data_IF_180491343343
#
_entry.id   IF_180491343343
#
_cell.length_a   1.000
_cell.length_b   1.000
_cell.length_c   1.000
_cell.angle_alpha   90.00
_cell.angle_beta   90.00
_cell.angle_gamma   90.00
#
_symmetry.space_group_name_H-M   'P 1'
#
loop_
_entity.id
_entity.type
_entity.pdbx_description
1 polymer ?
#
# COMPACT_ATOMS: atom_id res chain seq x y z
N UNK A 1 -17.82 -31.19 -9.90
CA UNK A 1 -17.82 -30.38 -11.12
C UNK A 1 -17.13 -31.18 -11.78
N UNK A 2 -17.75 -31.39 -13.19
CA UNK A 2 -17.61 -32.78 -13.90
C UNK A 2 -15.96 -32.22 -14.79
N UNK A 3 -15.65 -33.28 -15.18
CA UNK A 3 -14.20 -33.53 -15.78
C UNK A 3 -14.10 -32.74 -17.06
N UNK A 4 -14.83 -32.38 -17.70
CA UNK A 4 -15.33 -31.45 -18.89
C UNK A 4 -14.93 -30.31 -18.41
N UNK A 5 -14.94 -29.15 -17.04
CA UNK A 5 -14.98 -28.39 -16.91
C UNK A 5 -13.36 -27.85 -16.73
N UNK A 6 -12.74 -29.07 -16.00
CA UNK A 6 -11.14 -28.92 -15.52
C UNK A 6 -10.07 -29.10 -17.09
N UNK A 7 -10.44 -29.95 -17.92
CA UNK A 7 -9.90 -29.76 -19.04
C UNK A 7 -10.03 -28.54 -19.75
N UNK A 8 -10.75 -27.52 -19.87
CA UNK A 8 -11.38 -26.74 -20.58
C UNK A 8 -10.42 -25.67 -19.81
N UNK A 9 -10.10 -25.43 -18.63
CA UNK A 9 -9.14 -24.40 -17.59
C UNK A 9 -7.86 -24.71 -17.89
N UNK A 10 -7.67 -26.24 -18.26
CA UNK A 10 -6.05 -26.22 -18.23
C UNK A 10 -5.80 -25.97 -19.87
N UNK A 11 -6.60 -25.51 -20.75
CA UNK A 11 -6.15 -25.34 -22.05
C UNK A 11 -6.25 -23.92 -22.36
N UNK A 12 -7.30 -23.33 -21.45
CA UNK A 12 -7.41 -21.83 -21.46
C UNK A 12 -5.87 -21.56 -20.92
N UNK A 13 -5.77 -22.13 -19.73
CA UNK A 13 -3.84 -21.47 -19.01
C UNK A 13 -2.95 -21.77 -19.94
N UNK A 14 -2.99 -22.95 -20.84
CA UNK A 14 -1.86 -23.30 -21.97
C UNK A 14 -1.67 -22.36 -22.50
N UNK A 15 -2.64 -21.46 -23.07
CA UNK A 15 -2.88 -20.43 -24.16
C UNK A 15 -3.04 -19.07 -23.88
N UNK A 16 -2.94 -18.69 -22.40
CA UNK A 16 -2.54 -17.54 -21.81
C UNK A 16 -2.16 -16.14 -22.37
N UNK A 17 -0.77 -15.99 -22.99
CA UNK A 17 -0.02 -15.52 -24.02
C UNK A 17 -1.29 -15.17 -25.18
N UNK A 18 -2.36 -15.87 -25.57
CA UNK A 18 -2.92 -15.58 -26.78
C UNK A 18 -3.91 -14.45 -26.48
N UNK A 19 -4.24 -13.82 -25.07
CA UNK A 19 -5.06 -13.12 -24.41
C UNK A 19 -4.98 -12.80 -23.18
N UNK A 20 -3.73 -12.60 -22.86
CA UNK A 20 -3.23 -11.88 -21.89
C UNK A 20 -1.92 -10.73 -22.28
N UNK A 21 -1.41 -9.94 -21.23
CA UNK A 21 -0.09 -9.11 -21.77
C UNK A 21 0.25 -8.96 -20.23
N UNK A 22 1.65 -8.77 -20.22
CA UNK A 22 2.91 -8.38 -19.49
C UNK A 22 2.70 -7.07 -19.23
N UNK A 23 2.58 -6.73 -17.96
CA UNK A 23 2.55 -4.99 -17.39
C UNK A 23 3.37 -4.90 -16.67
N UNK A 24 4.61 -4.06 -16.60
CA UNK A 24 5.32 -3.56 -15.14
C UNK A 24 4.37 -3.10 -14.27
N UNK A 25 4.98 -3.59 -13.31
CA UNK A 25 3.69 -2.98 -11.54
C UNK A 25 4.89 -2.70 -10.68
N UNK A 26 4.68 -1.51 -9.98
CA UNK A 26 5.63 -0.86 -8.77
C UNK A 26 4.61 -1.14 -7.52
N UNK A 27 5.07 -2.08 -6.59
CA UNK A 27 4.55 -1.96 -5.00
C UNK A 27 5.54 -1.54 -4.30
N UNK A 28 5.43 -0.47 -3.88
CA UNK A 28 6.36 0.17 -2.33
C UNK A 28 5.85 -1.01 -1.20
N UNK A 29 6.47 -0.94 -0.77
CA UNK A 29 5.53 -2.04 0.62
C UNK A 29 6.81 -1.27 2.06
N UNK A 30 6.42 -0.86 2.95
CA UNK A 30 6.83 -0.25 4.04
C UNK A 30 6.00 -0.57 5.15
N UNK A 31 6.91 -1.11 6.38
CA UNK A 31 6.95 -1.27 7.56
C UNK A 31 7.13 -0.46 8.49
N UNK A 32 6.35 -0.05 10.12
CA UNK A 32 6.87 0.67 10.70
C UNK A 32 6.36 0.23 12.26
N UNK A 33 7.04 0.16 13.19
CA UNK A 33 6.59 -0.28 14.42
C UNK A 33 6.93 1.40 14.82
N UNK A 34 5.38 1.99 15.48
CA UNK A 34 5.44 3.02 16.18
C UNK A 34 5.44 3.09 17.76
N UNK A 35 5.81 1.94 18.15
CA UNK A 35 6.11 1.62 19.38
C UNK A 35 5.12 3.18 20.76
N UNK A 36 3.61 1.94 20.33
CA UNK A 36 2.90 2.80 20.48
C UNK A 36 2.23 4.58 20.63
N UNK A 37 2.97 4.96 19.95
CA UNK A 37 3.63 6.50 19.79
C UNK A 37 1.96 6.97 19.30
N UNK A 38 1.16 8.42 19.23
CA UNK A 38 0.30 8.52 18.89
C UNK A 38 0.95 9.40 17.72
N UNK A 39 0.22 9.46 16.64
CA UNK A 39 0.74 10.08 14.95
C UNK A 39 0.87 11.09 14.94
N UNK A 40 1.76 11.96 15.05
CA UNK A 40 2.13 13.56 15.17
C UNK A 40 1.30 14.38 14.18
N UNK A 41 1.01 15.37 14.60
CA UNK A 41 -0.32 16.19 13.64
C UNK A 41 0.50 16.95 12.50
N UNK A 42 1.69 17.35 12.67
CA UNK A 42 2.78 18.03 11.46
C UNK A 42 3.91 17.15 11.00
N UNK A 43 3.90 16.08 11.11
CA UNK A 43 4.97 15.24 10.36
C UNK A 43 4.46 14.17 9.36
N UNK A 44 4.95 14.61 8.26
CA UNK A 44 4.86 13.55 6.97
C UNK A 44 6.15 12.52 6.91
N UNK A 45 6.02 11.74 5.99
CA UNK A 45 6.89 10.23 6.31
C UNK A 45 7.38 10.27 4.76
N UNK A 46 7.75 11.76 4.34
CA UNK A 46 8.11 11.58 2.73
C UNK A 46 9.41 10.93 2.44
N UNK A 47 10.52 11.25 3.25
CA UNK A 47 11.62 10.78 3.06
C UNK A 47 11.30 8.60 3.22
N UNK A 48 10.51 8.17 3.86
CA UNK A 48 10.16 6.92 3.99
C UNK A 48 9.16 6.30 2.64
N UNK A 49 8.03 7.28 2.37
CA UNK A 49 7.25 7.05 0.91
C UNK A 49 6.98 7.56 0.01
N UNK A 50 8.15 8.29 -0.38
CA UNK A 50 8.33 9.23 -1.66
C UNK A 50 9.67 9.23 -2.28
N UNK A 51 10.60 8.63 -1.60
CA UNK A 51 12.27 8.15 -2.62
C UNK A 51 12.22 7.30 -3.13
N UNK A 52 11.35 7.03 -4.08
CA UNK A 52 10.86 5.33 -4.27
C UNK A 52 12.20 5.51 -5.69
N UNK A 53 13.53 5.65 -5.46
CA UNK A 53 14.42 5.65 -6.82
C UNK A 53 13.79 4.27 -7.63
N UNK A 54 14.11 4.56 -9.05
CA UNK A 54 13.96 2.74 -9.50
C UNK A 54 15.53 2.36 -9.74
N UNK A 55 15.53 0.95 -8.85
CA UNK A 55 17.03 0.05 -8.55
C UNK A 55 17.89 -0.30 -9.82
N UNK A 56 16.62 -0.05 -11.21
CA UNK A 56 16.47 -0.81 -12.06
C UNK A 56 17.13 -0.14 -13.36
N UNK A 57 17.51 0.94 -12.81
CA UNK A 57 17.71 2.01 -14.29
C UNK A 57 19.21 2.63 -13.70
N UNK A 58 20.14 2.58 -14.56
CA UNK A 58 21.56 3.06 -14.45
C UNK A 58 21.45 4.93 -14.26
N UNK A 59 20.39 5.27 -14.96
CA UNK A 59 20.10 6.62 -14.23
C UNK A 59 19.51 6.92 -12.85
N UNK A 60 20.01 6.87 -12.37
CA UNK A 60 19.33 7.39 -10.12
C UNK A 60 18.59 8.29 -9.90
N UNK A 61 17.75 8.90 -10.93
CA UNK A 61 17.55 10.35 -11.20
C UNK A 61 16.02 10.59 -11.53
N UNK A 62 15.21 9.08 -11.78
CA UNK A 62 13.83 9.13 -11.93
C UNK A 62 13.17 8.16 -10.97
N UNK A 63 12.17 9.22 -10.60
CA UNK A 63 11.24 9.23 -9.78
C UNK A 63 10.13 8.45 -9.64
N UNK A 64 9.93 6.56 -9.52
CA UNK A 64 9.12 5.88 -9.47
C UNK A 64 7.81 5.94 -9.08
N UNK A 65 7.16 6.42 -9.81
CA UNK A 65 5.41 6.00 -9.26
C UNK A 65 4.81 5.10 -8.66
N UNK A 66 4.62 4.32 -7.38
CA UNK A 66 4.08 3.22 -7.46
C UNK A 66 2.45 3.11 -7.71
N UNK A 67 2.05 1.26 -8.12
CA UNK A 67 1.03 1.46 -8.75
C UNK A 67 0.01 1.10 -7.00
N UNK A 68 0.65 0.47 -6.45
CA UNK A 68 0.17 0.22 -4.96
C UNK A 68 1.29 0.47 -4.29
N UNK A 69 0.42 1.11 -3.16
CA UNK A 69 1.27 1.30 -1.88
C UNK A 69 1.10 0.47 -0.35
N UNK A 70 1.92 -0.36 -0.14
CA UNK A 70 1.79 -1.22 1.30
C UNK A 70 2.42 -0.50 2.71
N UNK A 71 1.71 -0.32 3.54
CA UNK A 71 1.67 0.38 4.68
C UNK A 71 1.51 -0.82 5.81
N UNK A 72 2.57 -1.54 6.27
CA UNK A 72 2.13 -1.88 7.32
C UNK A 72 2.81 -1.26 9.11
N UNK A 73 2.06 -1.13 9.87
CA UNK A 73 2.30 -0.59 11.28
C UNK A 73 2.55 -1.89 12.15
N UNK A 74 3.34 -2.14 13.62
CA UNK A 74 3.20 -2.42 14.34
C UNK A 74 3.24 -1.70 15.66
N UNK A 75 2.55 -2.04 17.00
CA UNK A 75 2.49 -1.69 17.91
C UNK A 75 1.79 -0.89 18.13
N UNK A 76 0.67 -0.50 17.11
CA UNK A 76 0.17 0.95 17.54
C UNK A 76 -0.76 1.27 18.68
N UNK A 77 -1.39 0.23 18.80
CA UNK A 77 -1.82 0.10 20.68
C UNK A 77 -1.70 -1.00 21.25
N UNK A 78 -0.39 -1.05 22.16
CA UNK A 78 -0.09 -1.69 22.87
C UNK A 78 -0.58 -2.14 24.66
N UNK A 79 -1.78 -0.93 24.44
CA UNK A 79 -2.97 -0.98 25.96
C UNK A 79 -3.54 -2.38 26.19
N UNK A 80 -3.43 -2.70 27.29
CA UNK A 80 -4.73 -4.45 27.43
C UNK A 80 -5.47 -3.62 26.82
N UNK A 81 -6.58 -2.57 27.17
CA UNK A 81 -7.63 -2.63 26.22
C UNK A 81 -8.04 -3.09 24.86
N UNK A 82 -6.86 -2.64 24.18
CA UNK A 82 -6.73 -2.67 22.86
C UNK A 82 -7.15 -4.33 22.40
N UNK A 83 -6.97 -5.20 23.19
CA UNK A 83 -7.27 -6.31 22.74
C UNK A 83 -8.78 -6.85 23.04
N UNK A 84 -10.11 -5.67 24.03
CA UNK A 84 -10.75 -5.95 24.87
C UNK A 84 -11.67 -4.68 23.45
N UNK A 85 -11.47 -3.83 23.10
CA UNK A 85 -12.12 -2.82 22.65
C UNK A 85 -11.44 -2.42 21.31
N UNK A 86 -12.54 -2.34 20.30
CA UNK A 86 -12.43 -2.10 18.93
C UNK A 86 -12.07 -0.07 18.86
N UNK A 87 -11.08 0.34 19.49
CA UNK A 87 -10.72 1.73 19.38
C UNK A 87 -9.60 1.52 18.17
N UNK A 88 -9.90 2.62 17.48
CA UNK A 88 -9.65 3.01 16.60
C UNK A 88 -8.78 4.01 16.04
N UNK A 89 -8.66 4.83 17.18
CA UNK A 89 -8.13 6.81 17.23
C UNK A 89 -6.93 6.07 16.95
N UNK A 90 -5.76 5.86 17.08
CA UNK A 90 -4.77 5.98 16.80
C UNK A 90 -4.42 5.57 15.30
N UNK A 91 -5.18 4.04 14.39
CA UNK A 91 -5.36 3.87 13.52
C UNK A 91 -5.35 4.84 12.40
N UNK A 92 -6.56 5.49 12.58
CA UNK A 92 -7.01 6.53 12.20
C UNK A 92 -6.28 8.05 11.79
N UNK A 93 -5.20 8.19 12.53
CA UNK A 93 -4.42 9.08 12.32
C UNK A 93 -2.94 8.51 11.83
N UNK A 94 -2.55 7.50 12.42
CA UNK A 94 -1.71 7.07 11.37
C UNK A 94 -1.91 7.17 9.78
N UNK A 95 -3.19 6.59 9.01
CA UNK A 95 -3.40 6.27 8.42
C UNK A 95 -3.69 7.59 7.86
N UNK A 96 -4.30 9.08 8.47
CA UNK A 96 -4.16 9.75 7.89
C UNK A 96 -2.68 11.02 7.40
N UNK A 97 -1.92 10.00 8.42
CA UNK A 97 -0.66 10.98 8.11
C UNK A 97 0.06 10.05 6.44
N UNK A 98 -0.50 9.07 6.34
CA UNK A 98 -0.16 8.19 5.55
C UNK A 98 -0.61 8.83 4.02
N UNK A 99 -2.13 9.30 4.24
CA UNK A 99 -2.65 9.61 3.05
C UNK A 99 -2.20 10.76 2.59
N UNK A 100 -1.78 11.84 3.67
CA UNK A 100 -1.38 13.32 3.50
C UNK A 100 -0.02 13.14 3.00
N UNK A 101 0.80 12.23 3.66
CA UNK A 101 2.49 12.38 2.64
C UNK A 101 2.15 11.67 0.94
N UNK A 102 1.32 10.74 0.97
CA UNK A 102 1.01 10.32 -0.14
C UNK A 102 0.47 11.38 -1.28
N UNK A 103 -0.35 12.11 -0.87
CA UNK A 103 -1.29 12.94 -1.74
C UNK A 103 0.12 14.24 -1.81
N UNK A 104 0.80 14.37 -0.53
CA UNK A 104 1.63 16.08 -1.08
C UNK A 104 3.04 15.51 -2.02
N UNK A 105 3.01 13.88 -1.63
CA UNK A 105 4.07 13.87 -2.59
C UNK A 105 4.28 13.11 -4.21
N UNK A 106 2.85 12.83 -4.59
CA UNK A 106 2.25 12.52 -6.24
C UNK A 106 1.36 13.38 -6.66
N UNK A 107 0.57 14.38 -5.87
CA UNK A 107 -0.39 15.37 -6.18
C UNK A 107 0.45 16.49 -6.26
N UNK A 108 1.58 17.17 -6.05
CA UNK A 108 2.05 18.00 -6.70
C UNK A 108 2.97 17.90 -7.98
N UNK A 109 3.31 16.91 -8.77
CA UNK A 109 3.48 17.26 -9.89
C UNK A 109 3.21 17.21 -11.39
N UNK A 110 3.27 18.48 -11.47
CA UNK A 110 2.08 19.10 -12.94
C UNK A 110 1.76 18.79 -13.53
N UNK A 111 2.08 17.63 -14.00
CA UNK A 111 1.05 16.84 -15.32
C UNK A 111 0.17 16.09 -15.47
N UNK A 112 0.17 14.88 -14.32
CA UNK A 112 -1.20 13.96 -13.82
C UNK A 112 -1.30 14.12 -12.37
N UNK A 113 -2.74 13.85 -12.46
CA UNK A 113 -3.43 13.97 -11.28
C UNK A 113 -3.66 12.64 -10.74
N UNK A 114 -2.66 12.02 -10.42
CA UNK A 114 -2.08 10.87 -9.47
C UNK A 114 -2.84 10.96 -8.27
N UNK A 115 -3.78 9.73 -7.87
CA UNK A 115 -4.86 9.68 -6.87
C UNK A 115 -4.52 8.47 -6.68
N UNK A 116 -4.28 8.27 -4.70
CA UNK A 116 -4.34 7.10 -4.64
C UNK A 116 -5.45 6.81 -3.83
N UNK A 117 -6.26 5.37 -3.99
CA UNK A 117 -7.28 5.38 -2.76
C UNK A 117 -6.73 4.23 -2.14
N UNK A 118 -7.26 4.11 -0.90
CA UNK A 118 -7.35 3.27 0.16
C UNK A 118 -8.30 1.68 -0.41
N UNK A 119 -7.87 0.70 -1.05
CA UNK A 119 -8.00 -0.65 -1.42
C UNK A 119 -8.16 -1.10 -0.20
N UNK A 120 -7.55 -1.59 0.90
CA UNK A 120 -7.54 -2.28 2.09
C UNK A 120 -7.09 -1.85 3.45
N UNK A 121 -7.69 -2.23 4.24
CA UNK A 121 -7.17 -2.31 5.97
C UNK A 121 -7.66 -3.70 6.68
N UNK A 122 -6.22 -4.23 6.73
CA UNK A 122 -6.11 -5.69 7.53
C UNK A 122 -5.93 -5.39 9.05
N UNK A 123 -6.65 -5.58 10.34
CA UNK A 123 -6.34 -5.39 11.29
C UNK A 123 -5.95 -6.75 12.30
N UNK A 124 -4.79 -7.23 12.68
CA UNK A 124 -4.58 -8.32 14.12
C UNK A 124 -4.87 -7.73 15.26
N UNK A 125 -5.25 -7.67 16.22
CA UNK A 125 -5.34 -7.65 17.48
C UNK A 125 -5.14 -6.01 18.17
N UNK A 126 -5.45 -5.13 17.43
CA UNK A 126 -5.10 -3.51 17.60
C UNK A 126 -3.67 -3.27 17.78
N UNK A 127 -2.34 -4.24 17.39
CA UNK A 127 -1.51 -3.97 17.18
C UNK A 127 -0.37 -3.86 16.09
N UNK A 128 -0.97 -4.56 15.16
CA UNK A 128 -0.62 -4.87 13.36
C UNK A 128 -1.56 -4.37 12.47
N UNK A 129 -1.77 -2.98 12.00
CA UNK A 129 -2.07 -2.67 10.77
C UNK A 129 -1.77 -2.99 9.22
N UNK A 130 -2.36 -3.45 8.62
CA UNK A 130 -1.90 -2.92 6.76
C UNK A 130 -2.87 -2.39 6.21
N UNK A 131 -2.26 -0.98 5.27
CA UNK A 131 -2.87 -0.35 4.37
C UNK A 131 -2.63 -0.67 3.02
N UNK A 132 -3.19 -0.62 2.07
CA UNK A 132 -3.37 -0.74 1.37
C UNK A 132 -3.82 0.14 -0.31
N UNK A 133 -2.92 0.67 -0.24
CA UNK A 133 -3.60 2.11 -1.33
C UNK A 133 -3.06 1.87 -2.82
N UNK A 134 -4.04 2.19 -3.58
CA UNK A 134 -3.64 1.89 -5.52
C UNK A 134 -3.61 3.32 -5.95
N UNK A 135 -3.54 3.27 -6.62
CA UNK A 135 -3.24 4.39 -7.96
C UNK A 135 -4.42 4.22 -8.82
N UNK A 136 -5.05 5.39 -9.07
CA UNK A 136 -6.24 5.57 -9.75
C UNK A 136 -6.18 6.39 -10.53
N UNK A 137 -5.99 5.87 -12.24
CA UNK A 137 -6.05 6.90 -13.04
C UNK A 137 -6.98 7.80 -13.43
#
# INVERSE_FOLDING_TARGET
>A
MSNSSKRLEIRLKEREDEYTCYKQFYVLVGTFNVNNRQAPSNILLEEWLCQVKDNNNENKQEICIPDIIAVGFQEIDTSGGAYIYDDKKKEDEWEQIVRQTIKLCYEKNNEENIKFELLNRVRLMGKNNMKFFKRVE
#
